data_IF_909163993312
#
_entry.id   IF_909163993312
#
_cell.length_a   1.000
_cell.length_b   1.000
_cell.length_c   1.000
_cell.angle_alpha   90.00
_cell.angle_beta   90.00
_cell.angle_gamma   90.00
#
_symmetry.space_group_name_H-M   'P 1'
#
loop_
_entity.id
_entity.type
_entity.pdbx_description
1 polymer ?
#
# COMPACT_ATOMS: atom_id res chain seq x y z
N UNK A 1 47.31 6.55 69.29
CA UNK A 1 46.65 5.12 69.06
C UNK A 1 45.75 5.34 70.04
N UNK A 2 44.43 4.96 68.70
CA UNK A 2 43.24 3.90 69.02
C UNK A 2 42.65 4.13 67.94
N UNK A 3 41.84 2.85 67.37
CA UNK A 3 41.17 2.75 66.32
C UNK A 3 40.19 2.66 65.67
N UNK A 4 39.65 3.67 64.64
CA UNK A 4 38.53 3.71 64.33
C UNK A 4 38.29 2.68 63.04
N UNK A 5 36.91 1.81 63.18
CA UNK A 5 36.28 0.63 62.43
C UNK A 5 35.82 1.14 61.04
N UNK A 6 36.55 0.43 60.19
CA UNK A 6 35.83 0.19 58.81
C UNK A 6 34.49 0.01 58.37
N UNK A 7 33.42 0.60 57.82
CA UNK A 7 32.30 -0.15 56.89
C UNK A 7 31.89 0.81 55.66
N UNK A 8 31.39 0.01 54.64
CA UNK A 8 31.85 0.05 53.98
C UNK A 8 30.86 1.09 52.36
N UNK A 9 31.78 1.75 51.90
CA UNK A 9 31.36 2.32 50.33
C UNK A 9 30.55 1.66 49.43
N UNK A 10 29.22 2.08 49.39
CA UNK A 10 28.09 2.01 48.21
C UNK A 10 29.01 2.90 46.99
N UNK A 11 28.98 2.09 45.82
CA UNK A 11 29.58 2.53 44.76
C UNK A 11 28.02 2.71 43.66
N UNK A 12 28.20 3.64 43.60
CA UNK A 12 26.95 3.76 42.27
C UNK A 12 27.02 2.95 41.03
N UNK A 13 26.50 2.39 39.74
CA UNK A 13 26.36 2.43 39.15
C UNK A 13 26.79 3.17 37.62
N UNK A 14 27.65 3.72 36.88
CA UNK A 14 27.73 4.53 35.88
C UNK A 14 26.70 3.78 34.58
N UNK A 15 26.25 5.27 33.67
CA UNK A 15 25.10 4.65 32.73
C UNK A 15 25.50 4.32 31.92
N UNK A 16 25.34 2.80 30.92
CA UNK A 16 25.40 2.33 29.70
C UNK A 16 25.11 3.67 28.79
N UNK A 17 26.14 3.95 27.68
CA UNK A 17 25.93 4.78 26.28
C UNK A 17 24.98 4.16 25.40
N UNK A 18 23.62 5.13 24.80
CA UNK A 18 22.95 4.08 23.45
C UNK A 18 23.75 4.02 21.88
N UNK A 19 24.92 4.15 21.53
CA UNK A 19 25.39 4.12 20.73
C UNK A 19 25.59 3.02 19.89
N UNK A 20 25.45 2.16 20.60
CA UNK A 20 26.11 0.52 19.60
C UNK A 20 25.04 -0.31 19.69
N UNK A 21 23.78 -0.10 20.08
CA UNK A 21 22.27 -0.52 19.70
C UNK A 21 21.90 -0.30 18.15
N UNK A 22 22.28 0.84 17.62
CA UNK A 22 21.23 1.45 17.15
C UNK A 22 22.00 1.13 15.91
N UNK A 23 23.38 0.90 15.50
CA UNK A 23 24.14 0.41 14.36
C UNK A 23 23.61 -1.10 14.05
N UNK A 24 23.75 -1.65 14.84
CA UNK A 24 23.09 -3.23 14.49
C UNK A 24 22.06 -3.40 13.55
N UNK A 25 20.72 -3.00 14.54
CA UNK A 25 19.87 -2.16 13.71
C UNK A 25 19.74 -1.79 12.65
N UNK A 26 20.56 -0.80 11.95
CA UNK A 26 20.18 0.04 10.83
C UNK A 26 20.80 -0.89 9.62
N UNK A 27 22.42 -1.91 10.08
CA UNK A 27 22.65 -2.48 9.22
C UNK A 27 21.63 -3.85 8.72
N UNK A 28 20.82 -4.75 9.69
CA UNK A 28 20.43 -5.54 8.99
C UNK A 28 18.96 -4.93 8.94
N UNK A 29 18.03 -4.12 8.93
CA UNK A 29 17.20 -3.47 8.60
C UNK A 29 17.70 -2.91 6.77
N UNK A 30 18.98 -2.69 6.74
CA UNK A 30 19.24 -2.06 4.84
C UNK A 30 19.76 -3.32 4.66
N UNK A 31 20.02 -4.68 4.83
CA UNK A 31 20.29 -5.82 4.59
C UNK A 31 18.66 -6.55 4.29
N UNK A 32 17.84 -6.33 5.03
CA UNK A 32 16.73 -6.46 4.51
C UNK A 32 16.10 -6.69 3.36
N UNK A 33 16.18 -4.76 3.41
CA UNK A 33 15.32 -4.11 2.85
C UNK A 33 16.50 -4.59 1.12
N UNK A 34 17.74 -4.86 0.64
CA UNK A 34 18.46 -5.08 -0.22
C UNK A 34 18.35 -6.46 -0.69
N UNK A 35 17.65 -7.63 0.42
CA UNK A 35 17.46 -8.72 -0.16
C UNK A 35 16.13 -9.01 -0.39
N UNK A 36 15.16 -8.24 -0.38
CA UNK A 36 13.70 -8.05 -1.04
C UNK A 36 13.75 -6.92 -2.18
N UNK A 37 14.66 -5.91 -2.20
CA UNK A 37 14.69 -5.44 -3.85
C UNK A 37 15.12 -6.40 -4.83
N UNK A 38 16.50 -7.29 -4.45
CA UNK A 38 16.92 -8.14 -5.21
C UNK A 38 15.97 -9.41 -5.72
N UNK A 39 15.16 -9.92 -4.63
CA UNK A 39 13.89 -11.17 -4.64
C UNK A 39 13.04 -10.52 -5.66
N UNK A 40 12.76 -9.40 -6.05
CA UNK A 40 11.84 -8.69 -6.68
C UNK A 40 12.25 -8.51 -8.36
N UNK A 41 13.99 -8.34 -8.60
CA UNK A 41 14.12 -8.45 -9.77
C UNK A 41 14.43 -9.87 -10.35
N UNK A 42 13.80 -10.63 -9.60
CA UNK A 42 13.78 -12.51 -10.01
C UNK A 42 13.00 -13.11 -9.49
N UNK A 43 11.81 -12.59 -10.30
CA UNK A 43 10.43 -13.33 -10.44
C UNK A 43 10.88 -13.54 -11.96
N UNK A 44 10.76 -15.17 -12.30
CA UNK A 44 10.77 -15.65 -13.51
C UNK A 44 9.03 -15.47 -14.19
N UNK A 45 9.03 -15.38 -15.34
CA UNK A 45 7.98 -14.88 -16.61
C UNK A 45 7.33 -16.24 -16.67
N UNK A 46 6.37 -16.03 -15.70
CA UNK A 46 5.28 -17.44 -16.45
C UNK A 46 4.41 -17.42 -17.64
N UNK A 47 4.63 -17.89 -18.72
CA UNK A 47 4.29 -17.82 -19.82
C UNK A 47 3.31 -19.09 -19.67
N UNK A 48 2.09 -19.57 -19.70
CA UNK A 48 1.26 -20.74 -19.82
C UNK A 48 0.67 -21.42 -18.58
N UNK A 49 -0.28 -20.02 -18.18
CA UNK A 49 -1.59 -20.37 -17.49
C UNK A 49 -2.99 -20.24 -17.87
N UNK A 50 -3.16 -19.49 -19.35
CA UNK A 50 -4.11 -19.21 -19.41
C UNK A 50 -4.97 -20.13 -19.60
N UNK A 51 -5.11 -21.43 -19.79
CA UNK A 51 -6.33 -22.35 -20.14
C UNK A 51 -6.97 -22.89 -18.74
N UNK A 52 -6.74 -22.81 -17.56
CA UNK A 52 -6.89 -23.58 -16.71
C UNK A 52 -8.30 -22.49 -15.83
N UNK A 53 -7.94 -21.39 -16.02
CA UNK A 53 -9.06 -20.31 -15.61
C UNK A 53 -10.24 -19.81 -16.28
N UNK A 54 -10.71 -20.57 -17.56
CA UNK A 54 -11.92 -20.39 -18.46
C UNK A 54 -13.07 -21.16 -18.01
N UNK A 55 -12.01 -22.94 -17.61
CA UNK A 55 -13.05 -23.74 -17.52
C UNK A 55 -13.83 -24.18 -16.29
N UNK A 56 -13.74 -23.26 -15.11
CA UNK A 56 -13.85 -22.59 -13.78
C UNK A 56 -15.54 -22.23 -13.68
N UNK A 57 -15.74 -21.07 -14.47
CA UNK A 57 -16.73 -20.20 -14.85
C UNK A 57 -17.53 -20.62 -15.60
N UNK A 58 -17.60 -21.70 -16.44
CA UNK A 58 -18.90 -21.77 -17.25
C UNK A 58 -19.55 -23.29 -16.72
N UNK A 59 -19.38 -23.92 -15.34
CA UNK A 59 -19.72 -24.69 -14.81
C UNK A 59 -20.61 -24.58 -13.07
N UNK A 60 -21.45 -23.76 -13.79
CA UNK A 60 -22.75 -23.37 -12.88
C UNK A 60 -24.08 -23.14 -13.15
N UNK A 61 -24.89 -23.67 -14.06
CA UNK A 61 -26.38 -23.87 -14.24
C UNK A 61 -26.82 -24.03 -13.53
N UNK A 62 -27.34 -23.46 -12.18
CA UNK A 62 -28.77 -23.96 -11.50
C UNK A 62 -29.16 -22.94 -10.60
N UNK A 63 -29.93 -22.41 -10.60
CA UNK A 63 -30.50 -21.98 -9.22
C UNK A 63 -30.20 -20.67 -8.77
N UNK A 64 -30.85 -19.40 -9.44
CA UNK A 64 -31.58 -18.40 -8.59
C UNK A 64 -30.79 -17.56 -8.08
N UNK A 65 -30.92 -16.58 -8.68
CA UNK A 65 -31.58 -14.55 -8.36
C UNK A 65 -30.71 -14.49 -7.20
N UNK A 66 -29.32 -14.18 -6.80
CA UNK A 66 -28.79 -13.00 -6.23
C UNK A 66 -27.60 -12.49 -7.40
N UNK A 67 -27.78 -11.39 -7.41
CA UNK A 67 -27.01 -10.59 -8.45
C UNK A 67 -25.36 -10.58 -7.40
N UNK A 68 -24.66 -11.40 -7.84
CA UNK A 68 -23.31 -11.02 -7.46
C UNK A 68 -22.66 -10.17 -7.81
N UNK A 69 -22.00 -9.43 -6.75
CA UNK A 69 -21.20 -8.37 -7.18
C UNK A 69 -19.84 -8.67 -7.75
N UNK A 70 -19.77 -8.51 -9.33
CA UNK A 70 -19.07 -9.05 -10.10
C UNK A 70 -17.96 -8.09 -9.86
N UNK A 71 -16.53 -8.29 -8.77
CA UNK A 71 -15.57 -7.73 -8.39
C UNK A 71 -14.83 -7.07 -9.90
N UNK A 72 -14.78 -5.81 -10.05
CA UNK A 72 -13.20 -5.29 -11.12
C UNK A 72 -12.02 -6.29 -10.52
N UNK A 73 -11.97 -6.77 -12.15
CA UNK A 73 -10.90 -7.78 -12.33
C UNK A 73 -9.40 -6.97 -12.16
N UNK A 74 -9.35 -5.82 -12.25
CA UNK A 74 -8.20 -5.26 -10.99
C UNK A 74 -8.06 -5.27 -9.75
N UNK A 75 -9.56 -5.43 -9.03
CA UNK A 75 -9.13 -5.64 -7.70
C UNK A 75 -9.17 -7.12 -7.55
N UNK A 76 -9.71 -7.96 -8.32
CA UNK A 76 -9.29 -9.39 -8.36
C UNK A 76 -7.40 -9.63 -8.34
N UNK A 77 -6.88 -9.22 -9.21
CA UNK A 77 -5.74 -9.01 -9.73
C UNK A 77 -5.04 -8.64 -8.48
N UNK A 78 -5.49 -7.22 -7.90
CA UNK A 78 -4.66 -6.71 -6.49
C UNK A 78 -4.86 -7.38 -5.44
N UNK A 79 -6.05 -8.60 -5.24
CA UNK A 79 -6.16 -9.54 -3.91
C UNK A 79 -4.92 -10.09 -4.15
N UNK A 80 -5.05 -11.07 -5.32
CA UNK A 80 -4.23 -12.14 -5.80
C UNK A 80 -2.75 -11.40 -5.65
N UNK A 81 -2.60 -10.55 -6.03
CA UNK A 81 -0.94 -9.98 -6.07
C UNK A 81 -0.63 -10.02 -4.28
N UNK A 82 -1.34 -9.35 -3.65
CA UNK A 82 -1.75 -9.53 -2.19
C UNK A 82 -1.74 -10.56 -1.19
N UNK A 83 -2.01 -11.64 -1.70
CA UNK A 83 -2.14 -12.72 -1.30
C UNK A 83 -0.52 -13.42 -1.47
N UNK A 84 0.10 -13.08 -2.69
CA UNK A 84 1.41 -13.99 -3.01
C UNK A 84 2.47 -13.05 -2.35
N UNK A 85 2.19 -11.80 -1.88
CA UNK A 85 2.95 -11.16 -1.02
C UNK A 85 2.64 -11.38 0.77
N UNK A 86 1.49 -12.34 0.99
CA UNK A 86 1.29 -13.06 2.74
C UNK A 86 1.82 -14.68 2.29
N UNK A 87 2.59 -15.03 1.64
CA UNK A 87 3.41 -16.97 1.32
C UNK A 87 4.60 -16.58 2.25
N UNK A 88 4.94 -15.72 2.67
CA UNK A 88 6.33 -15.38 4.01
C UNK A 88 5.47 -15.73 4.80
N UNK A 89 4.60 -15.84 5.48
CA UNK A 89 4.11 -16.03 6.84
C UNK A 89 3.53 -17.33 7.02
N UNK A 90 3.62 -18.86 6.65
CA UNK A 90 3.34 -20.18 6.81
C UNK A 90 4.68 -20.16 7.69
N UNK A 91 3.72 -20.04 9.06
CA UNK A 91 4.43 -20.61 10.01
C UNK A 91 3.77 -22.29 10.49
N UNK A 92 4.26 -22.96 10.25
CA UNK A 92 3.77 -24.55 10.73
C UNK A 92 3.46 -24.68 12.37
N UNK A 93 3.57 -24.11 13.34
CA UNK A 93 3.19 -23.86 14.57
C UNK A 93 1.80 -23.01 14.57
N UNK A 94 1.39 -22.48 13.65
CA UNK A 94 0.11 -21.85 13.70
C UNK A 94 -1.10 -22.37 12.44
N UNK A 95 -0.83 -23.34 12.36
CA UNK A 95 -1.62 -24.23 11.02
C UNK A 95 -3.25 -24.88 11.80
N UNK A 96 -4.11 -23.87 11.37
CA UNK A 96 -5.10 -24.20 12.06
C UNK A 96 -6.04 -25.35 11.65
N UNK A 97 -6.73 -26.39 12.16
CA UNK A 97 -7.95 -27.27 11.84
C UNK A 97 -8.85 -26.78 11.32
N UNK A 98 -10.06 -25.46 11.83
CA UNK A 98 -10.98 -25.33 11.75
C UNK A 98 -11.00 -23.87 10.68
N UNK A 99 -11.86 -23.83 10.01
CA UNK A 99 -12.11 -22.83 8.63
C UNK A 99 -11.14 -23.01 7.27
N UNK A 100 -10.18 -23.93 7.53
CA UNK A 100 -9.00 -23.93 6.49
C UNK A 100 -9.46 -24.00 5.41
N UNK A 101 -8.66 -23.52 4.65
CA UNK A 101 -8.80 -23.78 2.73
C UNK A 101 -8.53 -25.07 2.36
N UNK A 102 -7.18 -25.45 3.30
CA UNK A 102 -6.43 -26.48 2.79
C UNK A 102 -7.38 -27.83 3.48
N UNK A 103 -7.68 -28.23 4.38
CA UNK A 103 -8.41 -29.04 5.59
C UNK A 103 -9.93 -29.14 4.59
N UNK A 104 -10.82 -29.95 4.19
CA UNK A 104 -11.78 -30.01 3.76
C UNK A 104 -12.29 -31.52 3.29
N UNK A 105 -13.77 -31.05 4.07
CA UNK A 105 -14.48 -32.79 3.90
C UNK A 105 -15.66 -32.28 2.23
N UNK A 106 -15.60 -32.97 2.04
CA UNK A 106 -16.64 -32.57 0.78
C UNK A 106 -16.71 -31.09 -0.09
N UNK A 107 -15.31 -30.55 -0.27
CA UNK A 107 -15.39 -29.51 -0.61
C UNK A 107 -15.84 -27.97 -0.07
N UNK A 108 -15.66 -28.01 1.47
CA UNK A 108 -16.23 -27.37 2.66
C UNK A 108 -15.41 -27.23 3.97
N UNK A 109 -14.47 -26.51 3.98
CA UNK A 109 -14.09 -26.08 5.43
C UNK A 109 -14.81 -27.47 6.65
N UNK A 110 -14.11 -27.77 7.57
CA UNK A 110 -14.33 -28.33 8.70
C UNK A 110 -14.87 -27.35 9.66
N UNK A 111 -16.20 -27.59 10.77
CA UNK A 111 -16.23 -26.84 11.67
C UNK A 111 -16.83 -27.64 13.18
N UNK A 112 -16.36 -28.27 13.91
CA UNK A 112 -17.11 -28.77 14.71
C UNK A 112 -17.28 -28.12 16.76
N UNK A 113 -18.22 -27.40 16.74
CA UNK A 113 -18.36 -26.94 17.87
C UNK A 113 -17.69 -27.38 18.79
N UNK A 114 -18.10 -28.87 19.39
CA UNK A 114 -17.60 -29.51 20.56
C UNK A 114 -15.98 -29.30 20.87
N UNK A 115 -15.54 -29.64 19.57
CA UNK A 115 -14.12 -29.99 19.50
C UNK A 115 -13.27 -28.23 20.00
N UNK A 116 -13.99 -27.60 19.01
CA UNK A 116 -13.64 -25.57 18.67
C UNK A 116 -13.53 -25.26 20.56
N UNK A 117 -14.53 -25.63 21.24
CA UNK A 117 -14.93 -25.11 22.45
C UNK A 117 -14.09 -25.60 23.77
N UNK A 118 -13.64 -27.06 23.60
CA UNK A 118 -12.74 -27.87 24.22
C UNK A 118 -10.87 -27.37 23.77
N UNK A 119 -10.72 -26.82 23.00
CA UNK A 119 -9.61 -25.75 22.75
C UNK A 119 -8.65 -26.19 21.88
N UNK A 120 -9.34 -27.22 20.72
CA UNK A 120 -8.44 -28.19 19.95
C UNK A 120 -8.75 -27.52 18.42
N UNK A 121 -7.46 -26.67 18.32
CA UNK A 121 -7.89 -25.38 17.23
C UNK A 121 -6.54 -25.72 15.89
N UNK A 122 -5.35 -26.69 16.47
CA UNK A 122 -4.17 -26.69 15.95
C UNK A 122 -4.26 -28.10 15.42
N UNK A 123 -3.67 -28.54 14.44
CA UNK A 123 -3.41 -29.55 13.57
C UNK A 123 -2.26 -30.71 14.63
N UNK A 124 -1.00 -30.34 14.98
CA UNK A 124 -0.47 -30.60 15.85
C UNK A 124 -0.94 -30.73 17.24
N UNK A 125 -1.94 -30.48 17.66
CA UNK A 125 -2.66 -30.67 19.00
C UNK A 125 -3.05 -32.52 18.71
N UNK A 126 -3.31 -32.79 17.62
CA UNK A 126 -3.57 -33.87 16.78
C UNK A 126 -2.50 -34.65 16.73
N UNK A 127 -1.33 -34.70 17.27
CA UNK A 127 0.31 -35.55 16.99
C UNK A 127 0.51 -36.36 18.84
N UNK A 128 1.02 -37.23 18.74
CA UNK A 128 1.84 -38.00 19.77
C UNK A 128 2.99 -37.44 20.01
N UNK A 129 3.36 -37.78 20.89
CA UNK A 129 5.25 -37.76 21.31
C UNK A 129 5.89 -37.58 20.21
N UNK A 130 5.87 -38.93 19.40
CA UNK A 130 6.33 -39.32 18.56
C UNK A 130 6.48 -39.02 16.89
N UNK A 131 5.50 -37.66 16.91
CA UNK A 131 5.07 -37.63 16.05
C UNK A 131 4.29 -37.91 14.97
N UNK A 132 3.52 -38.96 15.61
CA UNK A 132 2.39 -39.43 14.24
C UNK A 132 1.07 -38.33 15.15
N UNK A 133 0.12 -38.88 14.65
CA UNK A 133 -1.33 -38.27 14.57
C UNK A 133 -1.52 -39.37 15.44
N UNK A 134 -2.53 -38.95 15.86
CA UNK A 134 -3.29 -39.82 17.20
C UNK A 134 -4.18 -40.60 16.37
N UNK A 135 -4.24 -41.66 17.42
CA UNK A 135 -5.31 -42.66 16.79
C UNK A 135 -6.39 -42.49 17.48
N UNK A 136 -7.41 -42.99 17.32
CA UNK A 136 -9.13 -42.89 18.06
C UNK A 136 -9.05 -42.67 19.46
N UNK A 137 -8.56 -43.97 19.88
CA UNK A 137 -7.90 -44.48 21.16
C UNK A 137 -7.09 -42.99 21.74
N UNK A 138 -6.20 -42.75 21.41
CA UNK A 138 -5.42 -41.80 22.07
C UNK A 138 -5.63 -40.47 22.03
N UNK A 139 -6.44 -40.13 20.78
CA UNK A 139 -7.43 -38.94 21.21
C UNK A 139 -8.32 -38.53 22.10
N UNK A 140 -8.86 -39.89 22.42
CA UNK A 140 -9.84 -39.75 23.62
C UNK A 140 -9.84 -39.82 24.81
N UNK A 141 -8.19 -40.84 25.19
CA UNK A 141 -7.75 -40.58 26.47
C UNK A 141 -7.05 -39.04 26.35
N UNK A 142 -6.33 -38.78 25.26
CA UNK A 142 -5.61 -37.12 25.10
C UNK A 142 -6.59 -36.08 26.22
N UNK A 143 -7.33 -35.98 25.13
CA UNK A 143 -8.97 -35.03 25.48
C UNK A 143 -9.64 -35.34 26.06
N UNK A 144 -10.31 -36.43 26.36
CA UNK A 144 -11.15 -36.55 27.27
C UNK A 144 -12.84 -36.50 26.76
N UNK A 145 -12.68 -36.41 25.76
CA UNK A 145 -13.83 -36.29 24.86
C UNK A 145 -14.74 -37.19 23.87
N UNK A 146 -16.11 -37.58 24.34
CA UNK A 146 -16.85 -38.36 23.64
C UNK A 146 -17.21 -37.59 22.19
N UNK A 147 -16.01 -38.47 21.39
CA UNK A 147 -16.51 -38.09 19.65
C UNK A 147 -17.12 -39.32 19.10
N UNK A 148 -17.86 -38.95 17.97
CA UNK A 148 -18.01 -40.16 17.25
C UNK A 148 -16.79 -40.61 16.31
N UNK A 149 -16.50 -42.17 16.29
CA UNK A 149 -15.42 -41.95 15.20
C UNK A 149 -15.23 -41.74 13.95
N UNK A 150 -16.60 -41.81 13.25
CA UNK A 150 -16.49 -41.12 12.12
C UNK A 150 -15.96 -39.76 11.72
N UNK A 151 -16.44 -38.83 13.00
CA UNK A 151 -16.39 -37.48 12.77
C UNK A 151 -14.10 -37.13 12.99
N UNK A 152 -13.96 -37.95 13.96
CA UNK A 152 -12.64 -38.33 14.33
C UNK A 152 -11.56 -38.33 12.83
N UNK A 153 -12.35 -39.42 12.06
CA UNK A 153 -11.70 -39.92 10.91
C UNK A 153 -11.78 -38.86 9.77
N UNK A 154 -13.03 -38.16 9.51
CA UNK A 154 -13.38 -36.85 8.68
C UNK A 154 -11.95 -35.90 9.15
N UNK A 155 -11.84 -35.40 9.89
CA UNK A 155 -10.81 -34.35 10.21
C UNK A 155 -9.42 -34.78 10.00
N UNK A 156 -9.07 -36.49 10.83
CA UNK A 156 -7.58 -37.19 10.40
C UNK A 156 -7.21 -37.04 9.04
N UNK A 157 -8.52 -37.31 8.09
CA UNK A 157 -8.42 -37.52 6.74
C UNK A 157 -8.05 -36.21 5.45
N UNK A 158 -8.67 -35.22 6.61
CA UNK A 158 -8.80 -34.13 6.00
C UNK A 158 -7.42 -33.35 5.74
N UNK A 159 -6.73 -33.97 7.41
CA UNK A 159 -5.24 -33.17 6.76
C UNK A 159 -4.18 -33.66 5.87
N UNK A 160 -3.62 -32.15 5.17
CA UNK A 160 -2.96 -32.96 4.01
C UNK A 160 -1.61 -33.37 4.43
N UNK A 161 -1.43 -34.45 3.78
CA UNK A 161 -0.32 -35.18 4.33
C UNK A 161 1.43 -34.05 4.11
N UNK A 162 1.15 -32.93 3.40
CA UNK A 162 2.51 -32.03 3.14
C UNK A 162 2.60 -32.02 4.47
N UNK A 163 1.55 -31.24 5.50
CA UNK A 163 1.65 -30.39 6.83
C UNK A 163 2.11 -31.29 8.06
N UNK A 164 1.72 -33.28 7.82
CA UNK A 164 2.24 -33.92 8.22
C UNK A 164 3.27 -34.12 8.81
N UNK A 165 3.99 -34.53 7.26
CA UNK A 165 5.36 -34.90 7.28
C UNK A 165 6.59 -33.75 8.08
N UNK A 166 5.95 -32.22 7.66
CA UNK A 166 6.25 -31.33 8.25
C UNK A 166 6.21 -30.92 9.67
N UNK A 167 5.22 -31.18 10.40
CA UNK A 167 5.08 -31.24 11.93
C UNK A 167 5.71 -31.98 12.47
N UNK A 168 5.76 -33.50 11.99
CA UNK A 168 6.76 -34.78 12.45
C UNK A 168 8.24 -34.40 12.90
N UNK A 169 8.87 -33.79 11.59
CA UNK A 169 10.18 -33.26 12.46
C UNK A 169 10.44 -31.99 12.95
N UNK A 170 9.18 -31.17 13.37
CA UNK A 170 9.25 -30.23 14.27
C UNK A 170 9.02 -30.64 15.99
N UNK A 171 8.10 -31.99 15.56
CA UNK A 171 7.37 -32.53 17.12
C UNK A 171 8.96 -33.47 17.84
N UNK A 172 9.80 -33.98 17.19
CA UNK A 172 11.18 -34.68 17.09
C UNK A 172 11.80 -33.70 17.73
N UNK A 173 11.88 -32.40 17.40
CA UNK A 173 13.00 -31.52 18.12
C UNK A 173 12.55 -30.68 19.52
N UNK A 174 11.50 -31.29 20.23
CA UNK A 174 11.20 -31.09 21.61
C UNK A 174 11.08 -29.55 21.91
N UNK A 175 10.33 -28.97 20.59
CA UNK A 175 10.04 -27.34 20.85
C UNK A 175 8.94 -26.83 22.12
N UNK A 176 9.11 -25.90 23.18
CA UNK A 176 7.79 -25.72 23.49
C UNK A 176 6.93 -24.74 22.91
N UNK A 177 5.86 -24.89 23.23
CA UNK A 177 4.64 -24.88 22.36
C UNK A 177 4.12 -23.41 23.09
N UNK A 178 4.37 -22.78 22.06
CA UNK A 178 3.06 -21.19 22.36
C UNK A 178 1.92 -21.51 21.80
N UNK A 179 0.58 -21.23 23.05
CA UNK A 179 -0.65 -21.27 23.05
C UNK A 179 -0.79 -20.30 21.79
N UNK A 180 -1.70 -20.59 20.81
CA UNK A 180 -2.84 -19.42 19.65
C UNK A 180 -3.38 -18.80 19.89
N UNK A 181 -3.25 -18.72 21.27
CA UNK A 181 -4.65 -17.88 21.53
C UNK A 181 -3.57 -16.40 22.32
N UNK A 182 -2.40 -16.20 21.43
CA UNK A 182 -1.82 -15.03 21.37
C UNK A 182 -2.82 -14.08 21.02
N UNK A 183 -3.19 -12.87 22.14
CA UNK A 183 -3.46 -11.04 20.97
C UNK A 183 -2.87 -11.10 19.73
N UNK A 184 -3.72 -10.93 19.00
CA UNK A 184 -3.23 -10.28 17.49
C UNK A 184 -3.17 -8.88 17.67
N UNK A 185 -1.86 -8.42 17.50
CA UNK A 185 -1.80 -7.09 17.17
C UNK A 185 -1.97 -6.84 16.27
N UNK A 186 -2.39 -5.47 15.87
CA UNK A 186 -1.80 -4.04 14.70
C UNK A 186 -1.32 -2.81 15.54
N UNK A 187 0.03 -2.93 15.20
CA UNK A 187 0.43 -1.90 16.27
C UNK A 187 0.58 -2.59 17.68
N UNK A 188 -0.03 -1.35 18.60
CA UNK A 188 -0.14 -1.55 19.76
C UNK A 188 -1.65 -2.00 20.44
N UNK A 189 -2.12 -2.72 19.17
CA UNK A 189 -4.08 -2.49 19.53
C UNK A 189 -4.17 -4.11 19.31
N UNK A 190 -4.31 -5.32 20.46
CA UNK A 190 -5.36 -6.45 20.47
C UNK A 190 -6.65 -6.35 19.83
N UNK A 191 -6.76 -6.90 18.64
CA UNK A 191 -8.02 -6.64 17.38
C UNK A 191 -8.48 -8.05 18.36
N UNK A 192 -8.08 -8.79 20.08
CA UNK A 192 -9.39 -10.07 19.74
C UNK A 192 -10.14 -8.92 20.89
N UNK A 193 -9.32 -8.16 21.49
CA UNK A 193 -9.97 -7.38 23.22
C UNK A 193 -10.44 -6.14 22.43
N UNK A 194 -9.99 -5.15 21.46
CA UNK A 194 -10.77 -3.83 21.01
C UNK A 194 -10.97 -3.98 19.87
N UNK A 195 -11.96 -3.21 19.32
CA UNK A 195 -12.13 -2.70 18.06
C UNK A 195 -11.26 -1.92 17.59
N UNK A 196 -10.71 -2.76 16.46
CA UNK A 196 -9.69 -2.25 15.21
C UNK A 196 -9.99 -1.56 14.12
N UNK A 197 -10.01 0.19 14.84
CA UNK A 197 -10.94 1.22 13.82
C UNK A 197 -9.42 1.36 12.54
N UNK A 198 -10.14 1.87 11.37
CA UNK A 198 -9.37 2.35 10.21
C UNK A 198 -8.54 3.66 10.60
N UNK A 199 -8.55 4.06 11.75
CA UNK A 199 -7.63 4.71 11.80
C UNK A 199 -6.32 4.44 12.86
N UNK A 200 -6.47 3.57 13.38
CA UNK A 200 -5.44 2.69 14.07
C UNK A 200 -4.78 1.88 13.04
N UNK A 201 -5.62 1.10 12.12
CA UNK A 201 -4.67 0.54 10.98
C UNK A 201 -3.81 1.29 10.34
N UNK A 202 -4.32 2.24 10.05
CA UNK A 202 -3.47 3.92 9.24
C UNK A 202 -2.35 4.14 9.67
N UNK A 203 -2.69 4.27 10.78
CA UNK A 203 -1.61 4.76 11.99
C UNK A 203 -0.93 3.73 12.34
N UNK A 204 -0.74 2.49 12.38
CA UNK A 204 0.06 1.12 12.19
C UNK A 204 1.21 0.84 11.05
N UNK A 205 0.28 1.40 10.16
CA UNK A 205 0.79 1.05 8.53
C UNK A 205 1.79 2.46 8.00
N UNK A 206 1.59 3.74 8.67
CA UNK A 206 2.06 4.80 8.76
C UNK A 206 3.89 4.92 8.98
N UNK A 207 4.32 4.19 9.95
CA UNK A 207 5.72 3.84 10.33
C UNK A 207 6.49 3.34 9.61
N UNK A 208 5.59 2.08 8.66
CA UNK A 208 6.18 0.98 8.37
C UNK A 208 7.59 0.87 7.28
N UNK A 209 6.88 1.76 6.57
CA UNK A 209 7.64 1.70 5.15
C UNK A 209 8.20 3.45 4.38
N UNK A 210 9.03 3.55 3.76
CA UNK A 210 8.72 5.23 2.84
C UNK A 210 8.74 4.68 1.79
N UNK A 211 8.14 5.69 1.27
CA UNK A 211 7.25 4.79 -0.22
C UNK A 211 8.84 4.90 -1.24
N UNK A 212 9.25 3.69 -1.96
CA UNK A 212 10.34 4.08 -3.36
C UNK A 212 10.27 5.09 -3.68
N UNK A 213 9.18 5.88 -4.58
CA UNK A 213 9.39 7.52 -5.11
C UNK A 213 9.77 8.24 -4.55
N UNK A 214 10.30 8.10 -3.28
CA UNK A 214 10.58 9.55 -2.74
C UNK A 214 12.47 9.09 -2.82
N UNK A 215 12.92 7.83 -2.86
CA UNK A 215 14.48 7.72 -3.13
C UNK A 215 14.38 8.42 -4.68
N UNK A 216 13.71 8.03 -5.73
CA UNK A 216 14.13 8.37 -6.73
C UNK A 216 13.61 9.85 -7.23
N UNK A 217 12.91 10.50 -6.16
CA UNK A 217 12.86 11.65 -6.51
C UNK A 217 13.79 12.64 -6.00
N UNK A 218 14.13 12.28 -4.19
CA UNK A 218 15.31 12.79 -3.96
C UNK A 218 16.89 12.68 -4.56
N UNK A 219 16.97 11.68 -5.62
CA UNK A 219 17.93 11.44 -6.66
C UNK A 219 18.21 12.62 -7.70
N UNK A 220 16.85 13.31 -7.77
CA UNK A 220 16.80 14.20 -8.98
C UNK A 220 16.73 15.86 -8.58
N UNK A 221 16.37 15.76 -7.47
CA UNK A 221 15.88 17.16 -6.63
C UNK A 221 16.44 16.80 -5.01
N UNK A 222 16.92 18.47 -4.54
CA UNK A 222 17.00 18.44 -3.20
C UNK A 222 16.31 18.92 -2.35
N UNK A 223 16.14 18.72 -1.40
CA UNK A 223 15.11 19.77 -0.36
C UNK A 223 13.70 19.46 -0.61
N UNK A 224 13.25 18.34 -1.04
CA UNK A 224 11.94 18.18 -1.07
C UNK A 224 10.98 18.05 0.34
N UNK A 225 10.27 19.18 0.70
CA UNK A 225 9.31 18.99 1.56
C UNK A 225 8.42 18.18 1.17
N UNK A 226 8.08 16.28 1.91
CA UNK A 226 7.38 15.69 1.64
C UNK A 226 5.96 15.73 2.17
N UNK A 227 5.66 16.51 3.28
CA UNK A 227 4.41 16.64 3.89
C UNK A 227 3.88 17.64 3.38
N UNK A 228 4.60 19.04 2.36
CA UNK A 228 4.19 19.73 1.65
C UNK A 228 3.76 18.92 0.43
N UNK A 229 4.51 18.50 -0.34
CA UNK A 229 3.62 17.62 -1.44
C UNK A 229 3.01 16.43 -1.82
N UNK A 230 2.77 15.81 -0.85
CA UNK A 230 1.93 14.67 -0.50
C UNK A 230 0.41 15.54 -0.14
N UNK A 231 0.12 16.91 0.61
CA UNK A 231 -0.78 17.24 0.96
C UNK A 231 -1.46 18.28 0.11
N UNK A 232 -0.69 18.84 -0.58
CA UNK A 232 -0.74 20.35 -1.58
C UNK A 232 -2.41 19.78 -2.31
N UNK A 233 -2.73 19.13 -2.74
CA UNK A 233 -4.25 18.94 -3.51
C UNK A 233 -5.32 18.85 -2.52
N UNK A 234 -4.95 18.55 -0.79
CA UNK A 234 -5.90 18.85 -0.26
C UNK A 234 -6.40 19.53 0.35
N UNK A 235 -5.45 21.18 -0.05
CA UNK A 235 -5.66 22.34 0.27
C UNK A 235 -6.99 22.61 -0.53
N UNK A 236 -7.25 22.24 -1.63
CA UNK A 236 -8.37 22.31 -2.83
C UNK A 236 -9.81 21.87 -2.12
N UNK A 237 -10.63 22.73 -3.30
CA UNK A 237 -12.19 22.01 -3.42
C UNK A 237 -11.84 21.57 -4.86
N UNK A 238 -11.30 20.16 -5.24
CA UNK A 238 -11.30 19.38 -6.70
C UNK A 238 -11.54 18.29 -6.64
N UNK A 239 -12.19 18.18 -7.35
CA UNK A 239 -12.75 16.46 -7.73
C UNK A 239 -11.49 15.31 -7.63
N UNK A 240 -11.57 13.91 -7.11
CA UNK A 240 -10.46 12.67 -6.91
C UNK A 240 -9.77 12.80 -8.08
N UNK A 241 -10.27 13.00 -9.76
CA UNK A 241 -9.52 12.55 -10.87
C UNK A 241 -8.73 13.84 -10.61
N UNK A 242 -8.37 15.22 -10.20
CA UNK A 242 -7.43 15.68 -10.42
C UNK A 242 -6.61 15.52 -9.35
N UNK A 243 -7.03 15.13 -8.33
CA UNK A 243 -5.85 14.49 -7.07
C UNK A 243 -5.04 13.32 -7.40
N UNK A 244 -6.17 12.16 -7.71
CA UNK A 244 -5.53 10.86 -8.47
C UNK A 244 -4.53 11.00 -9.41
N UNK A 245 -4.77 11.84 -10.41
CA UNK A 245 -3.60 12.12 -11.33
C UNK A 245 -2.23 12.61 -10.44
N UNK A 246 -2.09 13.96 -9.76
CA UNK A 246 -0.78 14.01 -8.70
C UNK A 246 -0.57 12.97 -7.95
N UNK A 247 -1.26 12.17 -7.52
CA UNK A 247 -0.79 11.68 -6.64
C UNK A 247 -0.24 10.50 -7.53
N UNK A 248 -0.59 9.85 -8.64
CA UNK A 248 0.03 9.08 -9.41
C UNK A 248 1.46 9.78 -10.04
N UNK A 249 1.43 10.97 -10.67
CA UNK A 249 2.73 11.51 -10.39
C UNK A 249 3.96 11.98 -9.48
N UNK A 250 3.55 11.79 -8.23
CA UNK A 250 4.23 11.63 -6.66
C UNK A 250 4.82 10.68 -6.80
N UNK A 251 3.58 9.41 -6.71
CA UNK A 251 4.11 7.76 -6.65
C UNK A 251 4.66 7.30 -7.83
N UNK A 252 5.16 8.19 -8.96
CA UNK A 252 5.79 7.17 -10.16
C UNK A 252 4.73 5.83 -10.53
N UNK A 253 3.47 6.37 -10.32
CA UNK A 253 2.62 5.29 -10.49
C UNK A 253 1.82 5.65 -12.54
N UNK A 254 2.27 6.65 -12.62
CA UNK A 254 1.65 7.49 -13.57
C UNK A 254 1.82 6.68 -15.03
N UNK A 255 0.79 6.13 -15.84
CA UNK A 255 1.01 5.48 -17.06
C UNK A 255 1.85 6.20 -18.20
N UNK A 256 2.75 6.47 -18.00
CA UNK A 256 3.68 6.86 -19.21
C UNK A 256 4.06 5.34 -19.79
N UNK A 257 4.22 5.96 -21.00
CA UNK A 257 4.57 4.23 -21.80
C UNK A 257 5.95 3.64 -21.41
N UNK A 258 6.61 4.44 -20.50
CA UNK A 258 8.12 4.06 -20.00
C UNK A 258 7.71 3.37 -19.12
N UNK A 259 6.67 3.52 -18.54
CA UNK A 259 6.29 2.75 -17.11
C UNK A 259 5.71 1.52 -17.84
N UNK A 260 4.62 1.20 -18.73
CA UNK A 260 3.55 0.51 -19.24
C UNK A 260 4.60 -0.68 -20.04
N UNK A 261 5.64 -0.13 -20.62
CA UNK A 261 7.07 -1.22 -21.21
C UNK A 261 7.14 -2.23 -20.13
N UNK A 262 7.11 -2.24 -18.96
CA UNK A 262 7.71 -3.40 -17.63
C UNK A 262 6.19 -3.87 -18.10
N UNK A 263 4.91 -4.04 -18.38
CA UNK A 263 3.59 -4.53 -18.60
C UNK A 263 3.30 -5.12 -19.83
N UNK A 264 3.75 -4.91 -20.83
CA UNK A 264 3.46 -4.95 -21.59
C UNK A 264 4.32 -5.29 -23.24
N UNK A 265 4.96 -5.91 -23.82
CA UNK A 265 5.88 -5.76 -25.00
C UNK A 265 4.96 -5.54 -25.93
N UNK A 266 5.61 -4.88 -26.98
CA UNK A 266 5.40 -3.97 -28.27
C UNK A 266 4.55 -2.85 -27.41
N UNK A 267 5.16 -1.85 -26.98
CA UNK A 267 4.34 -0.54 -26.53
C UNK A 267 5.84 0.33 -27.54
N UNK A 268 4.90 1.27 -27.89
CA UNK A 268 5.72 2.33 -29.00
C UNK A 268 6.33 3.67 -27.82
N UNK A 269 7.74 3.37 -27.57
CA UNK A 269 8.03 4.16 -26.58
C UNK A 269 8.20 6.13 -26.56
N UNK A 270 7.75 6.28 -27.93
CA UNK A 270 7.80 7.85 -28.26
C UNK A 270 6.23 8.45 -27.36
N UNK A 271 6.83 9.66 -27.16
CA UNK A 271 5.70 10.72 -26.34
C UNK A 271 4.54 10.52 -27.79
N UNK A 272 2.84 10.28 -26.84
CA UNK A 272 1.97 10.81 -27.30
C UNK A 272 1.56 12.03 -28.04
N UNK A 273 2.57 13.28 -27.47
CA UNK A 273 2.54 14.82 -27.93
C UNK A 273 3.48 15.06 -28.86
N UNK A 274 4.91 14.85 -28.72
CA UNK A 274 5.35 14.94 -29.38
C UNK A 274 6.12 13.89 -30.93
N UNK A 275 5.57 12.78 -30.27
CA UNK A 275 6.45 11.50 -31.14
C UNK A 275 7.67 11.58 -31.48
N UNK A 276 8.71 12.35 -30.78
CA UNK A 276 10.05 12.41 -30.72
C UNK A 276 10.66 11.87 -29.76
N UNK A 277 10.41 12.33 -28.50
CA UNK A 277 11.42 11.37 -26.96
C UNK A 277 10.43 10.80 -26.54
N UNK A 278 11.22 9.93 -25.87
CA UNK A 278 10.78 8.89 -24.70
C UNK A 278 9.74 9.25 -24.03
N UNK A 279 8.60 9.08 -23.89
CA UNK A 279 7.31 9.14 -23.12
C UNK A 279 7.70 8.34 -21.47
N UNK A 280 8.40 9.75 -20.43
CA UNK A 280 8.92 10.08 -19.08
C UNK A 280 7.69 10.53 -18.29
N UNK A 281 7.17 10.00 -17.56
CA UNK A 281 6.52 11.54 -16.65
C UNK A 281 6.82 12.76 -16.64
N UNK A 282 8.48 12.98 -16.66
CA UNK A 282 9.35 14.09 -16.86
C UNK A 282 8.66 14.85 -18.05
N UNK A 283 8.68 13.92 -19.01
CA UNK A 283 8.96 14.35 -20.86
C UNK A 283 7.21 15.22 -20.75
N UNK A 284 5.96 14.38 -20.16
CA UNK A 284 5.00 14.26 -20.68
C UNK A 284 4.31 15.69 -19.81
N UNK A 285 4.80 15.78 -18.62
CA UNK A 285 4.13 17.00 -17.57
C UNK A 285 4.95 18.02 -17.93
N UNK A 286 6.12 18.33 -18.81
CA UNK A 286 7.00 19.63 -18.27
C UNK A 286 8.54 19.64 -20.12
N UNK A 287 8.71 18.66 -19.95
CA UNK A 287 10.11 19.21 -20.92
C UNK A 287 9.46 18.65 -22.63
N UNK A 288 8.00 17.61 -22.70
CA UNK A 288 7.43 18.08 -24.02
C UNK A 288 7.25 19.42 -24.71
N UNK A 289 7.85 19.74 -25.95
CA UNK A 289 7.02 20.97 -26.40
C UNK A 289 6.18 21.43 -26.02
N UNK A 290 4.76 20.55 -26.31
CA UNK A 290 3.51 20.74 -26.09
C UNK A 290 3.26 21.68 -24.78
N UNK A 291 3.82 20.34 -23.94
CA UNK A 291 3.88 21.00 -22.67
C UNK A 291 4.27 22.27 -21.87
N UNK A 292 5.76 22.45 -22.65
CA UNK A 292 6.43 23.39 -22.06
C UNK A 292 5.60 24.96 -22.83
N UNK A 293 5.17 24.96 -24.04
CA UNK A 293 3.98 25.80 -24.93
C UNK A 293 3.20 25.99 -23.76
N UNK A 294 2.46 24.97 -23.46
CA UNK A 294 1.12 25.45 -21.89
C UNK A 294 1.44 26.40 -20.62
N UNK A 295 3.10 25.71 -20.44
CA UNK A 295 3.11 26.20 -19.17
C UNK A 295 3.70 28.12 -19.19
N UNK A 296 4.43 28.37 -20.79
CA UNK A 296 4.76 29.64 -20.98
C UNK A 296 3.66 30.49 -21.26
N UNK A 297 2.64 30.03 -21.68
CA UNK A 297 1.44 31.21 -21.98
C UNK A 297 0.90 31.07 -20.13
N UNK A 298 0.55 30.03 -19.47
CA UNK A 298 -0.08 29.77 -18.35
C UNK A 298 0.89 31.20 -17.34
N UNK A 299 2.16 30.97 -17.68
CA UNK A 299 3.04 31.94 -16.50
C UNK A 299 2.56 33.49 -17.23
N UNK A 300 2.70 33.50 -18.57
CA UNK A 300 2.47 35.07 -18.80
C UNK A 300 0.63 35.40 -18.81
N UNK A 301 0.17 34.68 -18.62
CA UNK A 301 -1.23 34.66 -17.83
C UNK A 301 -1.53 35.27 -16.20
N UNK A 302 -0.68 34.25 -15.69
CA UNK A 302 -0.75 34.61 -14.31
C UNK A 302 0.04 35.96 -13.90
N UNK A 303 1.34 35.97 -14.64
CA UNK A 303 2.33 37.16 -14.54
C UNK A 303 1.79 38.72 -14.83
N UNK A 304 0.85 38.57 -15.71
CA UNK A 304 -0.25 39.80 -16.17
C UNK A 304 -1.36 39.88 -15.25
N UNK A 305 -1.80 39.02 -14.75
CA UNK A 305 -2.92 39.34 -13.16
C UNK A 305 -2.28 39.46 -12.07
N UNK A 306 -0.95 38.83 -11.85
CA UNK A 306 -0.36 39.22 -10.38
C UNK A 306 0.47 40.42 -10.61
N UNK A 307 0.81 41.03 -11.42
CA UNK A 307 1.59 42.09 -12.26
C UNK A 307 3.13 41.65 -11.32
N UNK A 308 3.51 40.42 -11.58
CA UNK A 308 4.59 39.85 -10.89
C UNK A 308 5.15 38.90 -12.24
N UNK A 309 6.52 38.66 -12.06
CA UNK A 309 7.25 37.76 -12.67
C UNK A 309 7.46 36.52 -12.05
N UNK A 310 6.76 35.30 -13.02
CA UNK A 310 6.45 34.08 -12.99
C UNK A 310 7.03 33.42 -13.53
N UNK A 311 8.34 32.24 -12.87
CA UNK A 311 8.56 31.17 -13.82
C UNK A 311 8.50 29.61 -13.10
N UNK A 312 7.69 29.25 -13.94
CA UNK A 312 7.10 27.97 -13.74
C UNK A 312 8.58 26.25 -14.18
N UNK A 313 9.05 26.23 -13.27
CA UNK A 313 10.18 25.30 -13.03
C UNK A 313 9.42 23.77 -13.29
N UNK A 314 10.10 22.75 -13.65
CA UNK A 314 10.02 21.90 -13.20
C UNK A 314 9.73 20.89 -11.86
N UNK A 315 10.24 21.84 -10.99
CA UNK A 315 9.93 21.12 -9.84
C UNK A 315 9.20 21.79 -9.13
N UNK A 316 8.43 22.60 -9.98
CA UNK A 316 6.79 23.34 -9.08
C UNK A 316 5.66 22.21 -9.68
N UNK A 317 6.32 22.16 -11.11
CA UNK A 317 5.26 21.21 -11.73
C UNK A 317 4.86 19.18 -11.00
N UNK A 318 6.28 19.08 -10.65
CA UNK A 318 5.95 18.08 -10.05
C UNK A 318 5.12 17.62 -8.41
N UNK A 319 5.95 18.93 -7.77
CA UNK A 319 5.95 18.97 -6.44
C UNK A 319 4.99 20.37 -5.52
N UNK A 320 5.69 21.18 -5.58
CA UNK A 320 4.73 22.52 -5.25
C UNK A 320 5.47 24.22 -5.72
N UNK A 321 5.70 24.72 -5.18
CA UNK A 321 5.88 26.32 -5.48
C UNK A 321 6.19 26.73 -4.05
N UNK A 322 7.05 27.51 -3.70
CA UNK A 322 7.69 27.92 -3.13
C UNK A 322 8.76 29.59 -3.33
N UNK A 323 8.07 30.53 -2.84
CA UNK A 323 8.95 31.86 -3.52
C UNK A 323 8.52 32.97 -2.89
N UNK A 324 10.13 33.35 -2.14
CA UNK A 324 9.77 34.48 -0.70
C UNK A 324 9.17 35.78 -1.49
N UNK A 325 9.15 35.90 -2.99
CA UNK A 325 8.56 37.21 -3.47
C UNK A 325 7.03 37.59 -3.28
N UNK A 326 6.52 35.87 -3.16
CA UNK A 326 5.13 35.39 -3.56
C UNK A 326 4.19 35.57 -2.14
N UNK A 327 3.15 36.50 -1.87
CA UNK A 327 2.33 36.03 -0.68
C UNK A 327 2.08 35.12 -0.44
N UNK A 328 0.90 33.86 0.31
CA UNK A 328 0.32 32.83 0.65
C UNK A 328 -1.29 32.71 -0.38
N UNK A 329 -1.44 33.71 -0.62
CA UNK A 329 -2.72 33.82 -1.60
C UNK A 329 -1.85 33.83 -3.30
N UNK A 330 -1.17 34.18 -3.63
CA UNK A 330 -0.41 33.82 -4.61
C UNK A 330 0.13 32.63 -4.89
N UNK A 331 1.10 32.37 -4.13
CA UNK A 331 1.27 30.41 -3.99
C UNK A 331 -0.25 29.71 -4.22
N UNK A 332 -1.01 30.24 -3.27
CA UNK A 332 -2.20 29.44 -3.28
C UNK A 332 -3.14 29.12 -4.86
N UNK A 333 -2.95 30.62 -5.37
CA UNK A 333 -3.42 30.14 -6.67
C UNK A 333 -2.49 29.83 -7.71
N UNK A 334 -1.03 29.73 -7.79
CA UNK A 334 -0.29 29.36 -8.66
C UNK A 334 -0.42 27.80 -8.22
N UNK A 335 -0.29 27.56 -7.29
CA UNK A 335 -0.92 25.87 -6.89
C UNK A 335 -1.68 25.23 -7.29
N UNK A 336 -3.37 26.13 -7.17
CA UNK A 336 -4.48 25.66 -8.08
C UNK A 336 -4.22 25.41 -9.63
N UNK A 337 -3.06 26.62 -10.08
CA UNK A 337 -3.34 26.55 -11.56
C UNK A 337 -2.40 24.96 -12.25
N UNK A 338 -1.00 24.97 -11.30
CA UNK A 338 -0.57 23.77 -11.51
C UNK A 338 -1.13 22.62 -11.43
N UNK A 339 -2.15 22.76 -10.29
CA UNK A 339 -2.84 21.13 -10.16
C UNK A 339 -4.04 20.95 -11.06
N UNK A 340 -4.69 22.26 -11.71
CA UNK A 340 -5.56 22.06 -12.97
C UNK A 340 -4.36 21.45 -14.23
N UNK A 341 -3.33 22.23 -14.53
CA UNK A 341 -2.68 22.33 -15.34
C UNK A 341 -2.10 20.38 -15.78
N UNK A 342 -1.62 19.96 -14.47
CA UNK A 342 -1.41 18.48 -14.77
C UNK A 342 -2.54 17.91 -14.98
N UNK A 343 -3.92 18.40 -14.60
CA UNK A 343 -5.19 17.38 -14.89
C UNK A 343 -5.53 17.87 -16.61
N UNK A 344 -5.22 19.05 -17.13
CA UNK A 344 -5.26 19.47 -18.63
C UNK A 344 -4.52 18.33 -19.47
N UNK A 345 -3.08 18.25 -19.37
CA UNK A 345 -2.63 17.75 -19.94
C UNK A 345 -2.38 16.33 -19.59
N UNK A 346 -3.20 15.69 -18.62
CA UNK A 346 -3.51 14.33 -18.35
C UNK A 346 -4.50 14.26 -19.67
N UNK A 347 -6.06 14.48 -19.27
CA UNK A 347 -7.11 14.77 -20.46
C UNK A 347 -6.59 14.41 -21.23
N UNK A 348 -5.94 15.58 -22.25
CA UNK A 348 -5.56 15.89 -24.04
C UNK A 348 -4.28 14.62 -24.07
N UNK A 349 -3.66 14.32 -22.95
CA UNK A 349 -2.89 12.70 -23.42
C UNK A 349 -4.18 11.49 -23.89
N UNK A 350 -5.02 11.33 -22.84
CA UNK A 350 -5.92 10.72 -23.05
C UNK A 350 -7.05 10.77 -24.51
N UNK A 351 -7.25 11.89 -24.71
CA UNK A 351 -8.12 12.24 -25.87
C UNK A 351 -6.99 12.56 -26.81
N UNK A 352 -5.94 12.45 -26.94
CA UNK A 352 -4.84 12.32 -28.44
C UNK A 352 -4.84 13.36 -28.95
N UNK A 353 -4.84 14.26 -27.99
CA UNK A 353 -4.62 16.39 -28.62
C UNK A 353 -3.11 16.83 -27.82
N UNK A 354 -2.74 17.53 -28.50
CA UNK A 354 -2.17 18.51 -28.06
C UNK A 354 -2.35 19.39 -26.45
N UNK A 355 -1.56 19.63 -25.55
CA UNK A 355 -2.32 20.44 -24.90
C UNK A 355 -2.57 22.04 -25.26
N UNK A 356 -3.37 22.93 -24.94
CA UNK A 356 -3.66 24.25 -25.26
C UNK A 356 -4.18 25.10 -24.50
N UNK A 357 -3.47 25.77 -23.97
CA UNK A 357 -4.15 26.96 -22.83
C UNK A 357 -5.55 27.42 -22.84
N UNK A 358 -5.93 27.86 -24.10
CA UNK A 358 -7.38 28.53 -24.23
C UNK A 358 -8.30 27.98 -23.78
N UNK A 359 -8.55 26.34 -23.97
CA UNK A 359 -8.99 25.02 -23.65
C UNK A 359 -8.63 25.02 -21.93
N UNK A 360 -7.87 25.26 -21.35
CA UNK A 360 -7.61 25.08 -19.94
C UNK A 360 -8.43 26.33 -19.08
N UNK A 361 -8.15 27.77 -20.08
CA UNK A 361 -8.78 28.49 -19.51
C UNK A 361 -10.35 28.32 -19.29
N UNK A 362 -11.13 28.14 -20.19
CA UNK A 362 -12.56 27.74 -20.48
C UNK A 362 -12.99 26.67 -19.31
N UNK A 363 -12.00 26.02 -18.85
CA UNK A 363 -12.53 24.47 -18.10
C UNK A 363 -12.21 25.57 -16.94
N UNK A 364 -11.04 26.06 -16.26
CA UNK A 364 -10.44 27.33 -15.45
C UNK A 364 -11.84 28.14 -15.07
N UNK A 365 -12.43 28.69 -16.17
CA UNK A 365 -13.56 29.24 -16.01
C UNK A 365 -14.94 28.47 -14.94
N UNK A 366 -15.46 27.03 -15.67
CA UNK A 366 -16.40 26.61 -15.59
C UNK A 366 -15.82 26.22 -14.12
N UNK A 367 -14.99 26.16 -13.64
CA UNK A 367 -14.51 25.86 -12.20
C UNK A 367 -14.81 26.41 -10.82
N UNK A 368 -14.34 27.62 -11.72
CA UNK A 368 -14.82 28.96 -10.82
C UNK A 368 -16.20 28.77 -10.56
N UNK A 369 -17.01 29.09 -11.84
CA UNK A 369 -18.86 29.39 -11.52
C UNK A 369 -19.20 28.38 -10.11
N UNK A 370 -18.62 27.10 -10.31
CA UNK A 370 -18.68 25.93 -9.72
C UNK A 370 -18.31 26.29 -8.23
N UNK A 371 -17.47 26.66 -7.96
CA UNK A 371 -17.00 27.30 -6.90
C UNK A 371 -17.63 27.80 -5.98
N UNK A 372 -17.96 29.20 -6.64
CA UNK A 372 -19.18 30.25 -6.31
C UNK A 372 -19.83 29.66 -5.47
N UNK A 373 -20.77 28.63 -5.99
CA UNK A 373 -22.30 27.90 -5.83
C UNK A 373 -21.82 26.92 -4.67
N UNK A 374 -20.52 26.54 -4.01
CA UNK A 374 -20.19 25.93 -2.73
C UNK A 374 -19.87 25.90 -1.68
N UNK A 375 -20.74 25.74 -0.91
CA UNK A 375 -20.55 26.17 0.92
C UNK A 375 -19.46 26.17 1.30
N UNK A 376 -18.32 24.95 0.79
CA UNK A 376 -16.96 24.91 1.53
C UNK A 376 -16.10 25.51 1.78
N UNK A 377 -15.28 24.87 2.98
CA UNK A 377 -14.29 26.21 3.69
C UNK A 377 -13.16 26.07 2.45
N UNK A 378 -12.90 25.54 1.55
CA UNK A 378 -11.27 25.13 0.52
C UNK A 378 -12.39 26.42 -0.30
N UNK A 379 -13.83 26.20 -0.75
CA UNK A 379 -13.56 26.93 -1.90
C UNK A 379 -13.66 28.31 -1.60
N UNK A 380 -14.29 28.48 -0.31
CA UNK A 380 -14.40 29.66 -0.02
C UNK A 380 -13.07 30.83 0.37
N UNK A 381 -12.05 30.06 0.48
CA UNK A 381 -10.92 30.38 0.67
C UNK A 381 -9.92 30.71 -0.80
N UNK A 382 -10.46 29.44 -1.95
CA UNK A 382 -9.65 29.72 -3.09
C UNK A 382 -10.73 31.46 -3.96
N UNK A 383 -11.82 31.34 -3.53
CA UNK A 383 -12.51 32.41 -4.63
C UNK A 383 -12.30 33.75 -3.88
N UNK A 384 -12.20 34.02 -2.78
CA UNK A 384 -11.35 34.56 -1.80
C UNK A 384 -10.27 35.43 -2.21
N UNK A 385 -9.31 34.48 -3.24
CA UNK A 385 -7.79 34.60 -3.32
C UNK A 385 -8.00 34.86 -4.27
N UNK A 386 -9.14 34.42 -5.61
CA UNK A 386 -9.19 34.86 -6.72
C UNK A 386 -9.53 36.16 -7.01
N UNK A 387 -10.63 36.21 -5.75
CA UNK A 387 -11.65 38.08 -6.13
C UNK A 387 -10.27 39.02 -5.84
N UNK A 388 -9.50 38.61 -4.71
CA UNK A 388 -8.25 39.95 -4.79
C UNK A 388 -7.48 40.07 -5.78
N UNK A 389 -7.48 38.77 -6.46
CA UNK A 389 -6.16 38.93 -7.37
C UNK A 389 -6.48 38.97 -8.98
N UNK A 390 -7.99 39.60 -8.65
CA UNK A 390 -8.59 39.89 -10.43
C UNK A 390 -8.85 38.89 -11.54
N UNK A 391 -8.45 37.53 -10.62
CA UNK A 391 -9.10 36.87 -11.95
C UNK A 391 -10.82 35.93 -11.82
N UNK A 392 -11.08 36.66 -11.15
CA UNK A 392 -12.59 36.63 -11.70
C UNK A 392 -12.62 38.24 -11.66
#
# INVERSE_FOLDING_TARGET
MEANQSAPHQSHPEPLHPSSFVTKTKQQVANNARASVVTLQRIPRIHSENQITKSALLRNGGCNGQSYVTLHYYAVQALLAWQLVYKHNFSPHNYFIWNNKDILFKNKSLFYHTWFNEGILLVRQLFNSHGYLLSYTEFLQKFRLPIRPRDFAIVIDAIPKSVTILLKNYISEGISIVNPCGNIFIGNVDVLKQKCSNKIIRNALRSVSLPAARFFWSSLFDNISWVKAWNLSNKFCINNKIKEVSYKILHRIYPAKHTLERFKLNISYTCEFCGQEKETILHIFFHCIYSRVFWKDMEFYISRKMECMIEICIFDVLFYTESERLNCKEQHIIHLFILLGKFHIHKKKWARCKPNFSHFINDFKLYVNLLEQTKNKKALKTCNALKLLKFM
#
